data_IF_272246497447
#
_entry.id   IF_272246497447
#
_cell.length_a   1.000
_cell.length_b   1.000
_cell.length_c   1.000
_cell.angle_alpha   90.00
_cell.angle_beta   90.00
_cell.angle_gamma   90.00
#
_symmetry.space_group_name_H-M   'P 1'
#
loop_
_entity.id
_entity.type
_entity.pdbx_description
1 polymer ?
2 polymer ?
3 water ?
#
# COMPACT_ATOMS: atom_id res chain seq x y z
N UNK A 7 11.51 1.74 6.13
CA UNK A 7 11.54 2.70 4.99
C UNK A 7 11.00 2.06 3.72
N UNK A 8 11.52 0.89 3.33
CA UNK A 8 10.97 0.17 2.16
C UNK A 8 10.21 -1.08 2.56
N UNK A 9 9.21 -1.46 1.76
CA UNK A 9 8.48 -2.71 1.94
C UNK A 9 8.30 -3.43 0.61
N UNK A 10 7.93 -4.70 0.66
CA UNK A 10 7.76 -5.49 -0.56
C UNK A 10 6.35 -6.05 -0.63
N UNK A 11 5.70 -5.91 -1.78
CA UNK A 11 4.31 -6.37 -1.91
C UNK A 11 4.19 -7.89 -1.96
N UNK A 12 3.21 -8.44 -1.23
CA UNK A 12 2.90 -9.88 -1.24
C UNK A 12 1.85 -10.23 -2.27
N UNK A 13 1.07 -9.23 -2.69
CA UNK A 13 -0.07 -9.39 -3.62
C UNK A 13 -0.20 -8.14 -4.46
N UNK A 14 -0.82 -8.26 -5.63
CA UNK A 14 -1.17 -7.07 -6.45
C UNK A 14 -2.19 -6.21 -5.67
N UNK A 15 -2.03 -4.90 -5.71
CA UNK A 15 -3.02 -4.02 -5.15
C UNK A 15 -3.39 -2.98 -6.20
N UNK A 16 -4.70 -2.75 -6.37
CA UNK A 16 -5.21 -1.77 -7.33
C UNK A 16 -5.85 -0.60 -6.57
N UNK A 17 -5.41 0.62 -6.85
CA UNK A 17 -5.98 1.80 -6.22
C UNK A 17 -7.47 1.81 -6.45
N UNK A 18 -8.23 2.00 -5.37
CA UNK A 18 -9.68 2.17 -5.49
C UNK A 18 -10.12 3.63 -5.34
N UNK A 19 -9.21 4.45 -4.82
CA UNK A 19 -9.46 5.86 -4.64
C UNK A 19 -8.25 6.59 -5.15
N UNK A 20 -8.45 7.87 -5.42
CA UNK A 20 -7.45 8.75 -5.99
C UNK A 20 -6.17 8.82 -5.18
N UNK A 21 -6.28 8.66 -3.87
CA UNK A 21 -5.13 8.78 -2.96
C UNK A 21 -4.41 7.47 -2.57
N UNK A 22 -4.47 6.46 -3.43
CA UNK A 22 -3.90 5.15 -3.15
C UNK A 22 -2.88 4.75 -4.21
N UNK A 23 -1.91 3.94 -3.82
CA UNK A 23 -0.98 3.36 -4.78
C UNK A 23 -1.61 2.22 -5.59
N UNK A 24 -0.97 1.90 -6.72
CA UNK A 24 -1.27 0.67 -7.48
C UNK A 24 0.06 -0.04 -7.67
N UNK A 25 0.12 -1.32 -7.34
CA UNK A 25 1.36 -2.06 -7.51
C UNK A 25 1.09 -3.54 -7.76
N UNK A 26 2.11 -4.20 -8.26
CA UNK A 26 2.04 -5.62 -8.53
C UNK A 26 2.81 -6.37 -7.45
N UNK A 27 2.47 -7.64 -7.24
CA UNK A 27 3.20 -8.51 -6.32
C UNK A 27 4.70 -8.39 -6.54
N UNK A 28 5.46 -8.39 -5.45
CA UNK A 28 6.92 -8.27 -5.47
C UNK A 28 7.45 -6.83 -5.58
N UNK A 29 6.56 -5.87 -5.82
CA UNK A 29 6.96 -4.46 -5.94
C UNK A 29 7.63 -3.94 -4.69
N UNK A 30 8.64 -3.09 -4.86
CA UNK A 30 9.25 -2.39 -3.72
C UNK A 30 8.64 -1.00 -3.58
N UNK A 31 8.01 -0.76 -2.43
CA UNK A 31 7.41 0.53 -2.10
C UNK A 31 8.37 1.26 -1.18
N UNK A 32 8.64 2.53 -1.49
CA UNK A 32 9.67 3.29 -0.78
C UNK A 32 9.15 4.37 0.17
N UNK A 33 10.04 4.81 1.07
CA UNK A 33 9.75 5.92 1.97
C UNK A 33 8.47 5.78 2.75
N UNK A 34 8.27 4.58 3.29
CA UNK A 34 7.00 4.19 3.89
C UNK A 34 6.80 4.92 5.22
N UNK A 35 5.63 5.55 5.36
CA UNK A 35 5.23 6.16 6.62
C UNK A 35 4.15 5.33 7.28
N UNK A 36 4.52 4.69 8.38
CA UNK A 36 3.59 3.87 9.11
C UNK A 36 2.70 4.71 9.99
N UNK A 37 1.44 4.31 10.06
CA UNK A 37 0.48 4.87 11.00
C UNK A 37 -0.58 3.85 11.37
N UNK A 38 -1.26 4.14 12.47
CA UNK A 38 -2.40 3.36 12.92
C UNK A 38 -3.50 3.32 11.87
N UNK A 39 -4.13 2.16 11.75
CA UNK A 39 -5.36 2.06 10.99
C UNK A 39 -5.33 1.06 9.87
N UNK A 40 -4.19 0.41 9.69
CA UNK A 40 -4.04 -0.65 8.72
C UNK A 40 -3.62 -0.20 7.35
N UNK A 41 -3.42 1.11 7.16
CA UNK A 41 -2.97 1.62 5.88
C UNK A 41 -1.75 2.50 6.16
N UNK A 42 -0.74 2.39 5.30
CA UNK A 42 0.48 3.19 5.39
C UNK A 42 0.61 4.04 4.13
N UNK A 43 1.40 5.11 4.17
CA UNK A 43 1.76 5.88 2.96
C UNK A 43 3.15 5.48 2.44
N UNK A 44 3.31 5.52 1.12
CA UNK A 44 4.59 5.22 0.50
C UNK A 44 4.67 5.68 -0.94
N UNK A 45 5.83 5.43 -1.56
CA UNK A 45 6.12 5.88 -2.92
C UNK A 45 6.21 4.70 -3.86
N UNK A 46 5.45 4.75 -4.94
CA UNK A 46 5.53 3.70 -5.96
C UNK A 46 4.95 4.22 -7.25
N UNK A 47 5.59 3.88 -8.37
CA UNK A 47 4.97 4.07 -9.68
C UNK A 47 4.75 5.54 -10.03
N UNK A 48 5.59 6.42 -9.53
CA UNK A 48 5.45 7.83 -9.84
C UNK A 48 4.54 8.58 -8.88
N UNK A 49 3.83 7.85 -8.01
CA UNK A 49 3.00 8.44 -6.94
C UNK A 49 3.83 8.56 -5.67
N UNK A 50 3.64 9.64 -4.93
CA UNK A 50 4.43 9.91 -3.72
C UNK A 50 3.53 9.94 -2.50
N UNK A 51 3.89 9.16 -1.48
CA UNK A 51 3.20 9.22 -0.17
C UNK A 51 1.66 9.02 -0.28
N UNK A 52 1.26 8.02 -1.06
CA UNK A 52 -0.15 7.61 -1.12
C UNK A 52 -0.41 6.34 -0.34
N UNK A 53 -1.69 6.06 -0.04
CA UNK A 53 -2.08 4.98 0.84
C UNK A 53 -1.99 3.59 0.19
N UNK A 54 -1.66 2.61 1.01
CA UNK A 54 -1.80 1.21 0.61
C UNK A 54 -2.09 0.39 1.88
N UNK A 55 -2.77 -0.77 1.73
CA UNK A 55 -3.07 -1.61 2.89
C UNK A 55 -1.85 -2.33 3.45
N UNK A 56 -1.64 -2.26 4.76
CA UNK A 56 -0.39 -2.78 5.31
C UNK A 56 -0.33 -4.29 5.25
N UNK A 57 -1.50 -4.94 5.25
CA UNK A 57 -1.54 -6.40 5.11
C UNK A 57 -1.18 -6.91 3.72
N UNK A 58 -0.90 -5.98 2.79
CA UNK A 58 -0.40 -6.34 1.45
C UNK A 58 1.13 -6.45 1.30
N UNK A 59 1.87 -6.14 2.36
CA UNK A 59 3.31 -6.04 2.24
C UNK A 59 4.05 -6.74 3.36
N UNK A 60 5.30 -7.07 3.07
CA UNK A 60 6.26 -7.58 4.07
C UNK A 60 7.52 -6.68 4.05
N UNK A 61 8.35 -6.74 5.09
CA UNK A 61 9.54 -5.87 5.12
C UNK A 61 10.83 -6.63 4.85
N UNK B 1 -6.85 -15.78 -2.48
CA UNK B 1 -6.53 -15.69 -1.04
C UNK B 1 -5.93 -14.34 -0.62
N UNK B 2 -6.16 -13.26 -1.42
CA UNK B 2 -5.62 -11.94 -1.05
C UNK B 2 -6.33 -11.38 0.18
N UNK B 3 -5.57 -10.77 1.10
CA UNK B 3 -6.21 -10.27 2.31
C UNK B 3 -7.20 -9.18 1.98
N UNK B 4 -8.18 -8.98 2.85
CA UNK B 4 -9.15 -7.89 2.69
C UNK B 4 -8.51 -6.58 3.19
N UNK B 5 -8.47 -5.53 2.33
CA UNK B 5 -8.00 -4.24 2.87
C UNK B 5 -8.96 -3.76 3.98
N UNK B 6 -8.43 -3.27 5.12
CA UNK B 6 -9.37 -2.71 6.12
C UNK B 6 -10.20 -1.60 5.44
N UNK B 7 -11.53 -1.74 5.43
CA UNK B 7 -12.36 -0.83 4.61
C UNK B 7 -12.28 0.62 5.10
N UNK B 8 -12.11 1.55 4.16
CA UNK B 8 -11.91 2.95 4.50
C UNK B 8 -13.25 3.69 4.63
N UNK B 9 -13.41 4.50 5.70
CA UNK B 9 -14.67 5.22 5.90
C UNK B 9 -14.74 6.47 5.00
N UNK B 10 -15.94 7.01 4.83
CA UNK B 10 -16.11 8.26 4.10
C UNK B 10 -16.11 9.40 5.12
#
# INVERSE_FOLDING_TARGET
GSPTFKSAVKALFDYKAQREDELTFTKSAIIQNVEKQDGGWWRGDYGGKKQLWFPSNYVEEMIN
QPPVPPQRPM
#
